data_IF_381469031143
#
_entry.id   IF_381469031143
#
_cell.length_a   1.000
_cell.length_b   1.000
_cell.length_c   1.000
_cell.angle_alpha   90.00
_cell.angle_beta   90.00
_cell.angle_gamma   90.00
#
_symmetry.space_group_name_H-M   'P 1'
#
loop_
_entity.id
_entity.type
_entity.pdbx_description
1 polymer ?
#
# COMPACT_ATOMS: atom_id res chain seq x y z
N UNK A 1 -1.62 45.95 8.89
CA UNK A 1 -0.89 46.23 10.42
C UNK A 1 -0.80 44.52 11.03
N UNK A 2 0.34 43.88 11.37
CA UNK A 2 1.03 42.88 12.13
C UNK A 2 -0.14 42.11 13.43
N UNK A 3 -0.92 41.01 12.92
CA UNK A 3 -1.50 40.80 14.48
C UNK A 3 -0.20 39.99 15.24
N UNK A 4 -0.81 40.31 16.76
CA UNK A 4 -0.53 40.14 17.58
C UNK A 4 -0.69 38.75 18.15
N UNK A 5 0.90 37.60 18.76
CA UNK A 5 -0.47 36.34 19.09
C UNK A 5 -1.40 36.77 20.23
N UNK A 6 -1.44 37.18 21.08
CA UNK A 6 -2.60 37.96 21.80
C UNK A 6 -3.90 38.08 21.07
N UNK A 7 -3.37 38.69 19.66
CA UNK A 7 -4.78 39.19 18.77
C UNK A 7 -5.16 37.64 18.30
N UNK A 8 -4.11 36.89 17.70
CA UNK A 8 -4.56 35.26 17.38
C UNK A 8 -5.25 34.72 18.23
N UNK A 9 -4.89 34.25 19.49
CA UNK A 9 -5.57 33.97 20.45
C UNK A 9 -7.18 34.85 21.15
N UNK A 10 -7.43 35.69 20.72
CA UNK A 10 -8.55 36.42 20.99
C UNK A 10 -8.30 37.04 22.65
N UNK A 11 -7.35 37.41 22.97
CA UNK A 11 -6.96 37.57 24.35
C UNK A 11 -6.23 39.29 24.68
N UNK A 12 -6.26 39.42 26.13
CA UNK A 12 -5.91 41.00 25.66
C UNK A 12 -4.25 40.92 26.06
N UNK A 13 -3.43 41.66 25.59
CA UNK A 13 -1.66 41.92 26.11
C UNK A 13 -1.96 41.43 27.53
N UNK A 14 -0.75 40.89 27.81
CA UNK A 14 -0.54 40.89 29.48
C UNK A 14 -1.57 40.04 29.73
N UNK A 15 -2.49 39.12 29.28
CA UNK A 15 -3.34 37.74 30.10
C UNK A 15 -2.14 36.90 30.96
N UNK A 16 -2.77 36.18 31.62
CA UNK A 16 -2.00 35.18 32.99
C UNK A 16 -2.10 34.00 32.00
N UNK A 17 -1.05 33.36 32.20
CA UNK A 17 -0.90 31.72 31.79
C UNK A 17 -2.09 30.89 31.77
N UNK A 18 -2.37 31.17 32.70
CA UNK A 18 -3.91 30.69 32.89
C UNK A 18 -4.86 30.96 31.62
N UNK A 19 -5.15 32.30 31.70
CA UNK A 19 -6.02 32.26 30.73
C UNK A 19 -5.41 32.44 28.90
N UNK A 20 -3.86 32.63 29.21
CA UNK A 20 -3.69 32.02 27.62
C UNK A 20 -3.97 30.85 27.23
N UNK A 21 -3.64 29.26 27.91
CA UNK A 21 -4.04 28.28 28.13
C UNK A 21 -5.24 27.72 27.91
N UNK A 22 -6.48 28.58 28.49
CA UNK A 22 -7.77 28.06 28.45
C UNK A 22 -8.35 28.96 26.60
N UNK A 23 -7.63 29.65 26.28
CA UNK A 23 -7.74 30.48 25.20
C UNK A 23 -7.42 29.72 24.13
N UNK A 24 -5.99 28.79 24.24
CA UNK A 24 -5.86 27.96 23.24
C UNK A 24 -6.45 26.69 23.19
N UNK A 25 -7.08 26.29 24.37
CA UNK A 25 -8.08 24.84 24.58
C UNK A 25 -9.40 25.37 23.73
N UNK A 26 -9.82 26.52 24.24
CA UNK A 26 -11.09 26.73 23.29
C UNK A 26 -10.76 27.15 21.54
N UNK A 27 -9.61 27.34 21.24
CA UNK A 27 -9.69 27.60 19.71
C UNK A 27 -8.87 26.32 19.14
N UNK A 28 -8.19 25.33 19.95
CA UNK A 28 -7.77 23.98 19.68
C UNK A 28 -9.28 22.81 19.50
N UNK A 29 -10.06 22.98 20.42
CA UNK A 29 -11.40 22.30 20.38
C UNK A 29 -12.23 22.69 19.19
N UNK A 30 -11.86 24.19 19.01
CA UNK A 30 -13.05 24.82 17.72
C UNK A 30 -12.56 24.60 15.98
N UNK A 31 -11.11 24.78 15.95
CA UNK A 31 -10.28 24.40 14.53
C UNK A 31 -9.49 22.73 14.45
N UNK A 32 -9.97 21.77 15.44
CA UNK A 32 -9.66 20.84 15.30
C UNK A 32 -9.82 20.27 13.83
N UNK A 33 -9.40 19.38 12.87
CA UNK A 33 -9.15 18.77 11.79
C UNK A 33 -10.27 17.63 11.93
N UNK A 34 -10.26 17.01 13.04
CA UNK A 34 -11.95 15.71 13.47
C UNK A 34 -12.89 16.70 13.41
N UNK A 35 -12.97 17.97 13.31
CA UNK A 35 -14.70 18.55 13.29
C UNK A 35 -14.56 19.63 12.24
N UNK A 36 -13.77 19.42 11.55
CA UNK A 36 -13.57 20.31 10.56
C UNK A 36 -13.25 21.61 10.13
N UNK A 37 -12.36 21.97 10.99
CA UNK A 37 -11.76 23.09 11.19
C UNK A 37 -10.55 23.70 10.24
N UNK A 38 -10.07 24.93 10.00
CA UNK A 38 -9.11 24.85 8.76
C UNK A 38 -7.95 24.56 9.68
N UNK A 39 -6.77 24.09 8.93
CA UNK A 39 -5.56 23.41 9.30
C UNK A 39 -4.77 24.63 9.55
N UNK A 40 -4.63 25.58 8.60
CA UNK A 40 -4.11 26.54 8.42
C UNK A 40 -4.12 27.76 9.50
N UNK A 41 -5.55 27.73 10.34
CA UNK A 41 -6.03 28.24 11.50
C UNK A 41 -5.53 27.64 12.60
N UNK A 42 -5.47 26.62 13.00
CA UNK A 42 -4.99 25.90 13.80
C UNK A 42 -3.72 26.02 14.18
N UNK A 43 -2.81 25.41 12.90
CA UNK A 43 -1.17 26.04 13.27
C UNK A 43 -0.82 27.76 13.36
N UNK A 44 -1.90 28.19 13.48
CA UNK A 44 -1.45 29.63 13.57
C UNK A 44 -1.58 30.08 15.17
N UNK A 45 -3.00 29.65 15.17
CA UNK A 45 -3.18 29.37 17.17
C UNK A 45 -2.03 28.32 18.35
N UNK A 46 -1.59 27.46 17.51
CA UNK A 46 -0.63 26.38 18.30
C UNK A 46 0.57 27.42 18.36
N UNK A 47 0.99 28.05 16.95
CA UNK A 47 2.59 28.90 17.44
C UNK A 47 2.22 29.99 17.98
N UNK A 48 1.35 30.83 18.36
CA UNK A 48 0.53 32.11 18.83
C UNK A 48 0.78 31.56 20.51
N UNK A 49 0.60 30.39 21.05
CA UNK A 49 0.16 29.82 22.24
C UNK A 49 1.60 29.91 22.60
N UNK A 50 2.57 28.68 21.67
CA UNK A 50 3.85 28.47 21.56
C UNK A 50 4.79 29.61 22.39
N UNK A 51 4.78 30.54 21.43
CA UNK A 51 5.40 31.35 21.48
C UNK A 51 5.19 32.47 22.78
N UNK A 52 3.60 32.75 23.35
CA UNK A 52 3.66 33.54 24.55
C UNK A 52 3.53 33.03 25.65
N UNK A 53 3.88 31.42 25.61
CA UNK A 53 4.61 30.34 26.23
C UNK A 53 6.13 31.04 26.81
N UNK A 54 6.84 31.56 25.75
CA UNK A 54 8.33 32.16 25.94
C UNK A 54 8.10 33.52 25.92
N UNK A 55 7.38 34.41 25.94
CA UNK A 55 6.69 35.93 26.50
C UNK A 55 6.91 36.34 24.89
N UNK A 56 7.10 35.80 23.77
CA UNK A 56 6.81 36.42 22.80
C UNK A 56 5.73 37.37 22.29
N UNK A 57 5.42 38.37 22.23
CA UNK A 57 4.09 38.99 21.64
C UNK A 57 3.69 38.92 19.98
N UNK A 58 4.55 38.53 19.18
CA UNK A 58 4.89 38.75 17.86
C UNK A 58 4.57 37.54 17.18
N UNK A 59 4.28 37.06 16.10
CA UNK A 59 4.61 35.58 15.28
C UNK A 59 6.31 35.96 14.66
N UNK A 60 6.66 34.73 14.43
CA UNK A 60 8.01 34.71 13.84
C UNK A 60 7.61 35.65 11.90
N UNK A 61 8.95 36.64 12.11
CA UNK A 61 8.97 37.51 10.98
C UNK A 61 9.74 36.82 9.56
N UNK A 62 9.31 36.62 8.49
CA UNK A 62 9.62 36.02 7.25
C UNK A 62 11.09 35.61 7.50
N UNK A 63 12.02 36.59 8.14
CA UNK A 63 13.31 36.29 8.47
C UNK A 63 13.32 35.30 8.88
N UNK A 64 13.16 35.22 10.51
CA UNK A 64 12.59 34.37 11.04
C UNK A 64 12.44 33.19 11.28
N UNK A 65 11.15 32.73 10.32
CA UNK A 65 10.73 31.65 9.58
C UNK A 65 11.79 31.16 9.10
N UNK A 66 12.60 31.38 7.87
CA UNK A 66 13.40 31.44 7.39
C UNK A 66 14.84 30.64 7.88
N UNK A 67 14.90 31.61 9.43
CA UNK A 67 16.56 31.36 10.34
C UNK A 67 15.79 30.13 10.67
N UNK A 68 14.64 30.23 11.71
CA UNK A 68 13.98 29.04 12.97
C UNK A 68 13.66 27.76 11.55
N UNK A 69 13.45 27.68 10.82
CA UNK A 69 12.60 26.63 9.56
C UNK A 69 14.64 26.15 9.39
N UNK A 70 15.59 26.50 9.73
CA UNK A 70 16.88 25.76 9.17
C UNK A 70 16.96 25.74 11.33
N UNK A 71 16.38 25.44 12.00
CA UNK A 71 16.77 25.32 13.25
C UNK A 71 16.00 23.94 13.93
N UNK A 72 15.40 23.24 13.30
CA UNK A 72 15.21 21.35 13.60
C UNK A 72 16.02 20.86 12.89
N UNK A 73 16.83 21.30 12.42
CA UNK A 73 18.29 20.33 11.41
C UNK A 73 19.99 20.68 12.19
N UNK A 74 19.69 20.14 13.64
CA UNK A 74 20.98 20.08 14.56
C UNK A 74 22.23 19.27 13.80
N UNK A 75 21.93 18.00 13.23
CA UNK A 75 22.46 17.19 12.29
C UNK A 75 22.99 17.96 11.04
N UNK A 76 24.28 18.20 10.39
CA UNK A 76 24.31 18.09 8.56
C UNK A 76 24.05 16.75 8.61
N UNK A 77 23.47 17.18 6.74
CA UNK A 77 22.90 15.97 6.27
C UNK A 77 24.03 14.60 6.13
N UNK A 78 25.28 14.66 6.90
CA UNK A 78 25.72 14.08 6.80
C UNK A 78 25.85 13.36 8.45
N UNK A 79 25.83 14.16 9.01
CA UNK A 79 25.46 13.52 10.48
C UNK A 79 24.06 12.93 10.61
N UNK A 80 23.18 13.43 10.07
CA UNK A 80 21.75 12.29 10.29
C UNK A 80 21.97 11.12 9.05
N UNK A 81 22.88 11.11 8.09
CA UNK A 81 23.27 9.76 7.56
C UNK A 81 24.22 8.92 8.08
N UNK A 82 25.10 9.55 8.73
CA UNK A 82 25.79 8.70 9.99
C UNK A 82 24.86 8.02 10.64
N UNK A 83 24.40 8.87 11.75
CA UNK A 83 23.41 8.48 12.65
C UNK A 83 22.69 7.29 12.15
N UNK A 84 21.65 7.15 10.88
CA UNK A 84 20.50 6.30 10.06
C UNK A 84 21.54 5.30 9.68
N UNK A 85 23.00 5.21 9.65
CA UNK A 85 23.55 4.20 9.26
C UNK A 85 23.98 3.23 10.46
N UNK A 86 24.17 4.20 11.64
CA UNK A 86 24.83 3.26 12.90
C UNK A 86 23.27 2.59 13.16
N UNK A 87 22.41 3.04 13.81
CA UNK A 87 21.12 2.39 13.28
C UNK A 87 20.70 1.63 12.54
N UNK A 88 21.01 1.67 11.38
CA UNK A 88 20.18 0.57 10.26
C UNK A 88 21.29 -0.87 11.02
N UNK A 89 22.36 -0.42 11.16
CA UNK A 89 23.78 -1.81 11.15
C UNK A 89 23.13 -1.80 12.46
N UNK A 90 23.23 -1.21 14.08
CA UNK A 90 22.69 -1.91 15.35
C UNK A 90 21.23 -3.03 15.30
N UNK A 91 20.11 -2.53 14.44
CA UNK A 91 19.06 -3.28 14.13
C UNK A 91 18.96 -4.26 12.93
N UNK A 92 20.08 -4.10 12.17
CA UNK A 92 20.75 -5.62 11.46
C UNK A 92 21.38 -6.14 11.97
N UNK A 93 22.21 -5.95 12.93
CA UNK A 93 22.87 -7.19 13.54
C UNK A 93 21.69 -7.53 14.40
N UNK A 94 20.97 -7.12 15.21
CA UNK A 94 19.84 -7.11 15.86
C UNK A 94 18.64 -8.59 15.08
N UNK A 95 18.72 -8.03 13.88
CA UNK A 95 17.49 -9.26 13.15
C UNK A 95 18.24 -10.34 13.06
N UNK A 96 19.75 -9.88 12.76
CA UNK A 96 20.46 -11.19 12.41
C UNK A 96 20.69 -12.62 13.57
N UNK A 97 20.64 -11.59 14.66
CA UNK A 97 20.83 -12.31 15.59
C UNK A 97 19.46 -13.46 16.16
N UNK A 98 18.36 -12.61 15.74
CA UNK A 98 16.84 -13.20 15.73
C UNK A 98 17.02 -14.26 15.23
N UNK A 99 17.48 -14.24 13.82
CA UNK A 99 16.89 -15.03 12.93
C UNK A 99 17.87 -16.11 13.11
N UNK A 100 19.34 -16.29 13.88
CA UNK A 100 20.18 -17.14 13.71
C UNK A 100 19.61 -18.08 15.59
N UNK A 101 18.71 -17.18 16.36
CA UNK A 101 18.15 -17.72 17.32
C UNK A 101 17.20 -18.64 16.89
N UNK A 102 16.16 -17.93 16.15
CA UNK A 102 14.68 -19.09 15.10
C UNK A 102 14.99 -19.96 14.62
N UNK A 103 16.39 -19.53 13.66
CA UNK A 103 16.57 -21.03 13.16
C UNK A 103 17.46 -22.29 13.96
N UNK A 104 17.97 -21.70 14.81
CA UNK A 104 18.80 -23.11 16.13
C UNK A 104 17.46 -23.36 16.25
N UNK A 105 16.27 -23.14 17.10
CA UNK A 105 14.97 -23.68 17.74
C UNK A 105 14.53 -24.33 16.76
N UNK A 106 14.66 -24.02 15.34
CA UNK A 106 14.03 -25.05 14.29
C UNK A 106 14.96 -26.01 13.53
N UNK A 107 16.02 -26.10 14.00
CA UNK A 107 16.88 -26.96 13.86
C UNK A 107 16.67 -28.18 14.91
N UNK A 108 16.69 -27.36 15.82
CA UNK A 108 16.83 -28.78 17.18
C UNK A 108 14.88 -29.07 17.68
N UNK A 109 14.27 -28.61 16.32
CA UNK A 109 13.01 -28.85 16.87
C UNK A 109 12.23 -28.35 18.58
N UNK A 110 12.76 -27.67 19.03
CA UNK A 110 12.39 -26.89 20.20
C UNK A 110 11.64 -25.31 20.27
N UNK A 111 10.48 -25.34 21.05
CA UNK A 111 10.28 -24.25 21.12
C UNK A 111 11.05 -23.40 22.12
N UNK A 112 10.68 -21.98 22.05
CA UNK A 112 11.30 -20.98 22.71
C UNK A 112 10.85 -19.74 22.60
N UNK A 113 10.88 -18.72 23.25
CA UNK A 113 10.37 -17.24 23.32
C UNK A 113 11.54 -16.32 23.76
N UNK A 114 11.74 -15.07 23.00
CA UNK A 114 12.85 -14.57 23.11
C UNK A 114 12.64 -12.79 23.16
N UNK A 115 13.16 -12.03 23.98
CA UNK A 115 12.74 -10.35 23.66
C UNK A 115 14.27 -10.40 23.12
N UNK A 116 13.78 -9.09 21.69
CA UNK A 116 15.32 -8.61 20.71
C UNK A 116 14.78 -7.39 20.89
N UNK A 117 16.15 -6.56 20.90
CA UNK A 117 15.82 -5.20 20.33
C UNK A 117 16.00 -4.55 21.78
N UNK A 118 15.99 -3.19 22.00
CA UNK A 118 16.01 -2.11 23.10
C UNK A 118 14.90 -1.18 23.69
N UNK A 119 14.53 -0.55 24.47
CA UNK A 119 13.95 0.22 24.70
C UNK A 119 13.93 1.56 23.93
N UNK A 120 15.13 2.01 23.74
CA UNK A 120 15.75 3.08 22.45
C UNK A 120 15.44 2.79 21.40
N UNK A 121 15.50 1.72 20.61
CA UNK A 121 15.36 1.58 19.08
C UNK A 121 14.69 0.42 18.66
N UNK A 122 13.30 0.20 19.77
CA UNK A 122 12.36 -0.61 19.50
C UNK A 122 12.65 -2.01 20.00
N UNK A 123 11.96 -2.70 20.20
CA UNK A 123 11.90 -4.16 21.18
C UNK A 123 10.89 -4.89 20.49
N UNK A 124 11.92 -6.28 19.67
CA UNK A 124 10.89 -7.24 19.10
C UNK A 124 10.77 -9.07 19.80
N UNK A 125 9.88 -9.01 20.15
CA UNK A 125 9.12 -10.66 20.86
C UNK A 125 8.64 -11.74 19.81
N UNK A 126 10.34 -12.67 19.32
CA UNK A 126 9.97 -13.71 18.73
C UNK A 126 10.05 -14.98 19.57
N UNK A 127 8.17 -15.88 19.25
CA UNK A 127 8.30 -16.88 19.73
C UNK A 127 8.10 -18.07 18.89
N UNK A 128 8.87 -19.28 18.55
CA UNK A 128 9.06 -20.18 18.32
C UNK A 128 7.63 -21.28 18.75
N UNK A 129 6.52 -21.38 18.45
CA UNK A 129 5.87 -22.19 18.88
C UNK A 129 6.22 -23.84 18.36
N UNK A 130 5.43 -24.60 18.95
CA UNK A 130 5.74 -26.54 19.45
C UNK A 130 4.74 -26.63 17.39
N UNK A 131 4.04 -25.93 17.53
CA UNK A 131 3.74 -26.38 15.86
C UNK A 131 4.90 -25.85 14.58
N UNK A 132 5.71 -25.64 15.00
CA UNK A 132 7.13 -25.09 13.85
C UNK A 132 6.77 -24.00 13.78
N UNK A 133 5.67 -22.65 13.89
CA UNK A 133 5.33 -21.45 13.94
C UNK A 133 6.32 -20.56 14.15
N UNK A 134 6.37 -19.45 13.72
CA UNK A 134 7.31 -18.45 14.41
C UNK A 134 6.67 -16.69 14.45
N UNK A 135 6.12 -16.58 16.18
CA UNK A 135 5.30 -15.92 16.31
C UNK A 135 6.06 -14.57 16.19
N UNK A 136 6.00 -13.31 15.72
CA UNK A 136 6.86 -12.28 15.41
C UNK A 136 6.04 -10.76 16.45
N UNK A 137 6.31 -10.07 17.60
CA UNK A 137 5.53 -9.12 18.02
C UNK A 137 6.64 -8.06 18.09
N UNK A 138 6.04 -6.63 17.92
CA UNK A 138 6.49 -5.84 17.91
C UNK A 138 6.98 -5.00 16.39
N UNK A 139 7.55 -3.81 15.68
CA UNK A 139 8.04 -3.52 14.37
C UNK A 139 9.11 -4.09 13.78
N UNK A 140 8.79 -4.41 12.71
CA UNK A 140 10.49 -5.27 11.99
C UNK A 140 10.75 -3.81 11.27
N UNK A 141 12.00 -3.39 11.82
CA UNK A 141 12.60 -2.60 10.58
C UNK A 141 14.06 -3.29 10.66
N UNK A 142 14.97 -3.06 9.46
CA UNK A 142 16.15 -2.98 9.08
C UNK A 142 16.57 -4.38 9.06
N UNK A 143 16.93 -5.20 8.02
CA UNK A 143 17.66 -6.44 8.09
C UNK A 143 16.76 -7.56 7.49
N UNK A 144 17.75 -9.01 7.54
CA UNK A 144 16.50 -10.36 6.79
C UNK A 144 15.84 -10.77 7.85
N UNK A 145 14.95 -11.84 7.82
CA UNK A 145 14.78 -12.67 8.68
C UNK A 145 14.51 -14.16 7.10
N UNK A 146 15.54 -14.87 7.44
CA UNK A 146 15.34 -16.23 6.78
C UNK A 146 14.41 -17.82 7.84
N UNK A 147 13.20 -17.95 7.41
CA UNK A 147 13.27 -18.87 8.56
C UNK A 147 11.74 -20.00 7.13
N UNK A 148 12.16 -21.22 7.87
CA UNK A 148 11.53 -22.69 7.50
C UNK A 148 10.16 -22.93 8.06
N UNK A 149 8.94 -22.13 7.93
CA UNK A 149 7.69 -22.61 8.52
C UNK A 149 6.93 -21.13 8.59
N UNK A 150 5.45 -21.57 9.17
CA UNK A 150 4.58 -20.22 9.41
C UNK A 150 5.05 -19.13 10.08
N UNK A 151 4.71 -17.63 9.95
CA UNK A 151 5.28 -17.05 10.67
C UNK A 151 3.94 -16.02 10.52
N UNK A 152 3.49 -15.80 11.66
CA UNK A 152 2.52 -15.12 12.59
C UNK A 152 3.27 -13.17 12.99
N UNK A 153 2.89 -12.35 12.25
CA UNK A 153 3.50 -11.23 12.45
C UNK A 153 1.83 -10.30 13.13
N UNK A 154 2.61 -9.40 15.05
CA UNK A 154 1.63 -8.96 15.37
C UNK A 154 2.77 -7.39 15.32
N UNK A 155 2.44 -6.46 14.38
CA UNK A 155 3.31 -5.42 13.85
C UNK A 155 3.63 -5.03 12.73
N UNK A 156 3.95 -3.75 12.68
CA UNK A 156 4.51 -2.98 11.02
C UNK A 156 5.69 -3.51 10.55
N UNK A 157 5.70 -3.75 9.31
CA UNK A 157 6.89 -3.71 8.97
C UNK A 157 7.51 -2.61 7.80
N UNK A 158 8.70 -2.09 7.77
CA UNK A 158 9.16 -0.74 7.40
C UNK A 158 10.73 -1.16 6.66
N UNK A 159 10.89 -0.96 5.62
CA UNK A 159 12.08 -0.57 5.27
C UNK A 159 13.28 0.87 5.30
N UNK A 160 14.18 1.12 5.80
CA UNK A 160 15.03 1.94 5.98
C UNK A 160 14.77 2.74 4.85
N UNK A 161 14.60 4.14 4.19
CA UNK A 161 14.31 4.37 2.87
C UNK A 161 16.00 5.15 2.94
N UNK A 162 16.48 5.15 3.56
CA UNK A 162 18.05 6.03 3.45
C UNK A 162 19.21 5.46 3.07
N UNK A 163 19.42 3.80 3.04
CA UNK A 163 20.14 3.11 2.78
C UNK A 163 20.15 1.90 2.00
N UNK A 164 20.41 1.25 1.04
CA UNK A 164 19.88 -0.11 0.83
C UNK A 164 20.71 -1.06 1.23
N UNK A 165 21.81 -0.89 2.18
CA UNK A 165 22.36 -2.34 2.61
C UNK A 165 21.90 -3.08 3.80
N UNK A 166 20.67 -2.41 4.60
CA UNK A 166 19.79 -2.53 5.67
C UNK A 166 18.48 -2.98 5.23
N UNK A 167 18.33 -2.62 3.75
CA UNK A 167 16.51 -3.37 3.57
C UNK A 167 16.20 -4.20 3.78
N UNK A 168 14.75 -4.15 4.69
CA UNK A 168 13.96 -5.26 5.48
C UNK A 168 13.65 -6.04 4.34
N UNK A 169 14.29 -7.84 4.89
CA UNK A 169 13.77 -8.67 3.62
C UNK A 169 13.43 -9.73 4.50
N UNK A 170 11.95 -10.34 4.57
CA UNK A 170 11.30 -11.61 4.95
C UNK A 170 11.39 -12.38 3.40
N UNK A 171 12.08 -13.50 4.12
CA UNK A 171 12.01 -14.62 3.13
C UNK A 171 11.78 -16.17 3.86
N UNK A 172 10.64 -16.40 3.73
CA UNK A 172 10.14 -18.14 4.20
C UNK A 172 10.36 -19.04 2.91
N UNK A 173 10.86 -20.06 3.07
CA UNK A 173 11.33 -21.15 2.25
C UNK A 173 9.65 -21.99 2.20
N UNK A 174 9.45 -22.17 3.15
CA UNK A 174 8.15 -22.76 3.23
C UNK A 174 6.97 -22.52 4.32
N UNK A 175 5.97 -22.37 3.81
CA UNK A 175 4.89 -21.60 5.33
C UNK A 175 3.92 -20.93 4.82
N UNK A 176 3.15 -20.46 5.30
CA UNK A 176 1.90 -18.92 5.36
C UNK A 176 3.07 -17.93 6.14
N UNK A 177 3.06 -16.65 5.79
CA UNK A 177 3.64 -15.14 6.28
C UNK A 177 1.95 -14.69 6.47
N UNK A 178 1.38 -14.23 7.82
CA UNK A 178 0.40 -13.98 7.95
C UNK A 178 0.33 -12.57 9.26
N UNK A 179 -0.18 -11.59 8.51
CA UNK A 179 -0.47 -10.49 10.31
C UNK A 179 -1.57 -11.25 11.06
N UNK A 180 -1.61 -10.69 12.00
CA UNK A 180 -2.96 -11.09 12.83
C UNK A 180 -3.80 -10.24 13.05
N UNK A 181 -5.06 -10.59 12.52
CA UNK A 181 -6.07 -9.75 11.96
C UNK A 181 -6.09 -8.69 11.35
N UNK A 182 -5.72 -8.99 9.56
CA UNK A 182 -5.17 -7.95 9.24
C UNK A 182 -5.83 -7.30 8.57
N UNK A 183 -7.59 -7.35 8.96
CA UNK A 183 -8.23 -6.26 8.41
C UNK A 183 -8.51 -5.14 9.43
N UNK A 184 -8.73 -5.88 11.16
CA UNK A 184 -9.35 -5.01 11.76
C UNK A 184 -7.60 -4.01 12.12
N UNK A 185 -6.42 -4.99 12.20
CA UNK A 185 -5.18 -3.91 12.84
C UNK A 185 -4.88 -3.13 11.31
N UNK A 186 -4.30 -1.95 11.59
CA UNK A 186 -3.59 -0.95 10.88
C UNK A 186 -2.98 -0.93 10.43
N UNK A 187 -2.02 -2.31 10.62
CA UNK A 187 -0.40 -2.79 10.65
C UNK A 187 -0.46 -2.63 9.32
N UNK A 188 0.83 -2.06 8.88
CA UNK A 188 1.35 -1.92 7.07
C UNK A 188 2.47 -2.46 7.01
N UNK A 189 3.18 -3.08 5.50
CA UNK A 189 4.50 -3.23 5.02
C UNK A 189 4.60 -1.96 4.62
N UNK A 190 5.66 -1.31 4.15
CA UNK A 190 5.53 -0.15 3.84
C UNK A 190 7.39 0.27 3.58
N UNK A 191 7.49 1.44 2.83
CA UNK A 191 9.17 1.90 2.53
C UNK A 191 10.13 0.96 1.88
N UNK A 192 9.62 0.31 0.64
CA UNK A 192 10.83 -0.78 0.23
C UNK A 192 11.03 -1.87 0.17
N UNK A 193 10.11 -2.53 1.55
CA UNK A 193 10.14 -3.71 2.44
C UNK A 193 10.19 -4.97 1.31
N UNK A 194 10.52 -6.05 1.34
CA UNK A 194 10.28 -7.33 0.48
C UNK A 194 10.10 -8.46 1.51
N UNK A 195 8.86 -9.12 0.82
CA UNK A 195 7.82 -10.22 2.05
C UNK A 195 8.27 -11.60 0.67
N UNK A 196 9.18 -12.03 0.01
CA UNK A 196 9.06 -13.36 -0.08
C UNK A 196 8.72 -14.78 0.39
N UNK A 197 8.09 -15.71 0.05
CA UNK A 197 7.27 -16.96 -0.17
C UNK A 197 7.24 -18.09 -1.04
N UNK A 198 8.44 -19.17 -0.29
CA UNK A 198 8.49 -19.30 -2.05
C UNK A 198 7.50 -20.84 -2.27
N UNK A 199 6.91 -21.19 -0.70
CA UNK A 199 5.88 -22.59 -1.10
C UNK A 199 5.12 -22.04 0.12
N UNK A 200 4.03 -21.21 0.10
CA UNK A 200 3.03 -20.77 0.80
C UNK A 200 2.68 -19.74 0.34
N UNK A 201 1.34 -18.99 1.35
CA UNK A 201 1.07 -17.69 1.25
C UNK A 201 1.09 -16.58 2.29
N UNK A 202 1.03 -15.55 1.58
CA UNK A 202 0.82 -14.07 2.30
C UNK A 202 -0.17 -13.68 2.55
N UNK A 203 -0.82 -13.46 3.94
CA UNK A 203 -1.92 -13.02 4.22
C UNK A 203 -1.79 -11.90 4.70
N UNK A 204 -1.64 -10.48 4.40
CA UNK A 204 -1.61 -9.36 5.11
C UNK A 204 -2.48 -8.11 4.73
N UNK A 205 -2.40 -6.65 5.57
CA UNK A 205 -2.99 -5.56 5.42
C UNK A 205 -3.14 -5.13 4.31
N UNK A 206 -2.75 -3.82 4.63
CA UNK A 206 -2.24 -2.75 4.07
C UNK A 206 -0.62 -2.59 3.66
N UNK A 207 -0.35 -2.30 2.13
CA UNK A 207 1.22 -2.39 1.71
C UNK A 207 0.84 -1.47 0.99
N UNK A 208 2.12 -0.25 1.37
CA UNK A 208 2.46 0.74 0.38
C UNK A 208 3.83 1.12 0.03
N UNK A 209 3.69 1.73 -0.61
CA UNK A 209 5.45 1.86 -1.62
C UNK A 209 5.57 3.27 -1.61
N UNK A 210 6.76 4.49 -1.38
CA UNK A 210 6.96 5.32 -1.43
C UNK A 210 7.88 6.08 -2.38
N UNK A 211 7.18 6.92 -3.43
CA UNK A 211 8.07 8.20 -4.24
C UNK A 211 8.41 9.09 -3.84
N UNK A 212 9.89 9.59 -3.54
CA UNK A 212 10.12 10.97 -3.08
C UNK A 212 10.61 11.48 -4.67
N UNK A 213 10.54 13.04 -4.71
CA UNK A 213 11.02 14.07 -4.97
C UNK A 213 12.28 14.70 -4.95
N UNK A 214 13.49 14.36 -5.18
CA UNK A 214 14.74 14.91 -4.55
C UNK A 214 15.52 15.59 -6.06
N UNK A 215 16.32 16.58 -5.39
CA UNK A 215 16.89 17.69 -6.11
C UNK A 215 17.65 16.89 -6.82
N UNK A 216 17.87 17.45 -8.17
CA UNK A 216 18.94 16.80 -9.26
C UNK A 216 20.05 17.26 -8.73
N UNK A 217 21.47 15.75 -8.56
CA UNK A 217 22.43 15.67 -8.25
C UNK A 217 23.55 16.69 -8.54
N UNK A 218 23.23 17.39 -9.47
CA UNK A 218 23.73 18.16 -10.36
C UNK A 218 23.67 19.97 -9.70
N UNK A 219 22.46 19.74 -9.01
CA UNK A 219 22.33 21.25 -8.37
C UNK A 219 21.51 21.67 -9.40
N UNK A 220 20.90 21.59 -10.46
CA UNK A 220 20.27 22.33 -11.45
C UNK A 220 18.67 22.01 -10.49
N UNK A 221 18.16 23.70 -10.30
CA UNK A 221 17.46 24.21 -10.08
C UNK A 221 16.12 24.16 -11.14
N UNK A 222 14.92 23.47 -10.55
CA UNK A 222 14.02 23.08 -11.17
C UNK A 222 13.55 21.83 -11.58
N UNK A 223 15.13 21.02 -12.03
CA UNK A 223 15.04 19.63 -12.20
C UNK A 223 14.91 18.85 -11.00
N UNK A 224 13.78 17.63 -10.82
CA UNK A 224 13.83 16.06 -9.72
C UNK A 224 14.02 15.18 -10.43
N UNK A 225 14.79 14.40 -9.58
CA UNK A 225 14.52 12.80 -9.57
C UNK A 225 13.66 12.41 -8.85
N UNK A 226 12.93 11.60 -9.54
CA UNK A 226 11.94 10.96 -8.45
C UNK A 226 12.91 9.07 -8.29
N UNK A 227 12.86 9.59 -6.38
CA UNK A 227 13.38 8.27 -5.88
C UNK A 227 11.94 7.24 -5.49
N UNK A 228 12.16 5.89 -6.12
CA UNK A 228 11.07 5.30 -6.11
C UNK A 228 11.70 3.64 -4.46
N UNK A 229 10.87 3.80 -3.49
CA UNK A 229 10.90 2.86 -3.10
C UNK A 229 9.86 1.57 -2.99
N UNK A 230 9.89 0.71 -4.13
CA UNK A 230 8.96 -0.18 -4.04
C UNK A 230 8.70 -1.66 -3.31
N UNK A 231 7.67 -1.39 -2.56
CA UNK A 231 7.88 -2.35 -1.39
C UNK A 231 7.33 -3.73 -2.93
N UNK A 232 8.06 -5.21 -1.79
CA UNK A 232 7.69 -6.32 -2.91
C UNK A 232 7.49 -7.23 -1.98
N UNK A 233 6.31 -7.78 -2.76
CA UNK A 233 5.76 -9.03 -1.91
C UNK A 233 5.45 -10.16 -2.79
N UNK A 234 6.17 -11.37 -3.09
CA UNK A 234 6.61 -12.58 -4.12
C UNK A 234 5.64 -13.89 -3.08
N UNK A 235 4.64 -14.74 -3.77
CA UNK A 235 3.87 -15.77 -2.91
C UNK A 235 4.29 -16.97 -4.54
N UNK A 236 5.09 -16.91 -4.90
CA UNK A 236 4.84 -17.74 -6.75
C UNK A 236 3.89 -18.74 -7.07
N UNK A 237 4.45 -19.18 -6.04
CA UNK A 237 3.48 -20.35 -6.52
C UNK A 237 2.32 -20.90 -5.15
N UNK A 238 1.88 -19.50 -4.46
CA UNK A 238 0.51 -19.13 -3.43
C UNK A 238 -0.38 -18.40 -3.83
N UNK A 239 -1.01 -17.85 -2.74
CA UNK A 239 -1.72 -16.98 -2.78
C UNK A 239 -0.72 -15.13 -1.89
N UNK A 240 -1.17 -14.13 -1.82
CA UNK A 240 -1.44 -13.04 -2.07
C UNK A 240 -2.71 -12.41 -1.29
N UNK A 241 -2.66 -12.19 -0.37
CA UNK A 241 -4.65 -11.31 -0.02
C UNK A 241 -3.92 -10.40 0.49
N UNK A 242 -4.29 -9.23 0.18
CA UNK A 242 -4.62 -7.87 1.08
C UNK A 242 -5.38 -6.77 1.06
N UNK A 243 -5.42 -6.09 1.73
CA UNK A 243 -6.26 -5.46 1.99
C UNK A 243 -6.52 -4.22 0.95
N UNK A 244 -5.29 -3.21 0.66
CA UNK A 244 -4.81 -2.51 0.25
C UNK A 244 -3.95 -2.29 -0.22
N UNK A 245 -3.55 -1.80 -1.74
CA UNK A 245 -1.94 -1.82 -2.41
C UNK A 245 -2.38 -0.21 -3.02
N UNK A 246 -0.92 0.39 -2.12
CA UNK A 246 -0.59 1.65 -2.70
C UNK A 246 0.27 2.16 -2.68
N UNK A 247 0.62 3.41 -3.59
CA UNK A 247 2.02 3.67 -4.18
C UNK A 247 2.24 2.49 -5.16
N UNK A 248 4.18 2.55 -4.50
CA UNK A 248 4.88 1.96 -5.55
C UNK A 248 4.88 0.29 -4.94
N UNK A 249 3.91 -0.41 -5.26
CA UNK A 249 3.82 -1.92 -4.68
C UNK A 249 3.88 -2.52 -6.23
N UNK A 250 4.60 -3.90 -6.01
CA UNK A 250 4.84 -4.77 -7.10
C UNK A 250 4.29 -6.41 -5.92
N UNK A 251 3.47 -6.56 -6.44
CA UNK A 251 2.99 -8.04 -5.99
C UNK A 251 3.15 -9.16 -7.18
N UNK A 252 3.63 -10.00 -6.71
CA UNK A 252 4.17 -11.50 -7.38
C UNK A 252 3.31 -12.86 -6.91
N UNK A 253 2.41 -13.47 -7.60
CA UNK A 253 1.69 -14.92 -7.11
C UNK A 253 0.93 -15.52 -8.25
N UNK A 254 0.86 -16.81 -7.39
CA UNK A 254 -0.22 -17.70 -8.35
C UNK A 254 -1.40 -17.11 -8.30
N UNK A 255 -2.01 -16.89 -7.38
CA UNK A 255 -3.59 -16.17 -7.34
C UNK A 255 -3.34 -14.76 -5.95
N UNK A 256 -3.67 -13.46 -6.42
CA UNK A 256 -3.69 -12.18 -5.95
C UNK A 256 -5.29 -11.94 -5.51
N UNK A 257 -5.47 -11.87 -4.37
CA UNK A 257 -7.08 -11.07 -3.53
C UNK A 257 -6.51 -9.57 -3.39
N UNK A 258 -7.14 -8.62 -3.99
CA UNK A 258 -7.17 -7.52 -3.03
C UNK A 258 -8.04 -6.84 -2.94
N UNK A 259 -8.85 -6.00 -1.79
CA UNK A 259 -9.96 -5.03 -2.16
C UNK A 259 -9.47 -4.11 -3.20
N UNK A 260 -8.56 -3.25 -2.53
CA UNK A 260 -8.03 -1.63 -3.39
C UNK A 260 -6.87 -1.90 -3.92
N UNK A 261 -6.21 -0.85 -5.08
CA UNK A 261 -5.32 -0.82 -5.67
C UNK A 261 -5.09 0.84 -6.21
N UNK A 262 -3.78 1.81 -6.21
CA UNK A 262 -3.82 2.98 -5.90
C UNK A 262 -2.67 3.72 -6.28
N UNK A 263 -2.62 4.12 -7.32
CA UNK A 263 -0.97 4.73 -7.60
C UNK A 263 -0.21 4.03 -7.99
N UNK A 264 0.64 3.53 -9.24
CA UNK A 264 1.42 2.79 -9.73
C UNK A 264 1.66 1.27 -8.91
N UNK A 265 0.90 0.26 -8.46
CA UNK A 265 1.00 -0.64 -8.29
C UNK A 265 1.49 -1.35 -9.57
N UNK A 266 1.98 -2.53 -9.03
CA UNK A 266 1.74 -3.57 -10.32
C UNK A 266 1.99 -5.48 -9.69
N UNK A 267 0.71 -6.08 -10.35
CA UNK A 267 0.44 -7.23 -10.16
C UNK A 267 0.35 -7.75 -11.20
N UNK A 268 1.28 -8.96 -10.93
CA UNK A 268 1.53 -10.43 -11.73
C UNK A 268 0.93 -11.38 -11.13
N UNK A 269 0.31 -11.97 -12.19
CA UNK A 269 -0.27 -13.46 -11.35
C UNK A 269 -1.44 -14.24 -12.50
N UNK A 270 -1.80 -15.28 -12.65
CA UNK A 270 -2.52 -16.31 -12.97
C UNK A 270 -3.88 -16.08 -12.78
N UNK A 271 -4.35 -15.69 -11.15
CA UNK A 271 -5.67 -15.32 -11.09
C UNK A 271 -5.53 -14.10 -9.95
N UNK A 272 -6.53 -12.96 -10.71
CA UNK A 272 -6.82 -11.97 -9.81
C UNK A 272 -8.42 -11.59 -9.33
N UNK A 273 -8.65 -11.30 -8.29
CA UNK A 273 -9.75 -10.84 -7.41
C UNK A 273 -9.51 -9.57 -7.01
N UNK A 274 -10.61 -8.81 -7.43
CA UNK A 274 -10.30 -7.28 -6.84
C UNK A 274 -12.13 -7.23 -6.04
N UNK A 275 -12.09 -6.78 -4.97
CA UNK A 275 -13.28 -7.24 -4.09
C UNK A 275 -13.50 -5.51 -4.00
N UNK A 276 -13.13 -4.99 -3.56
CA UNK A 276 -13.29 -3.22 -3.67
C UNK A 276 -13.87 -2.06 -5.20
N UNK A 277 -13.96 -1.25 -4.58
CA UNK A 277 -14.14 0.25 -5.49
C UNK A 277 -13.07 0.82 -6.27
N UNK A 278 -11.73 0.22 -6.10
CA UNK A 278 -10.91 1.39 -6.34
C UNK A 278 -9.47 0.30 -7.21
N UNK A 279 -9.16 0.49 -8.36
CA UNK A 279 -8.12 0.30 -9.16
C UNK A 279 -7.63 1.42 -10.01
N UNK A 280 -7.12 2.24 -9.46
CA UNK A 280 -6.57 3.96 -10.07
C UNK A 280 -4.80 4.05 -10.57
N UNK A 281 -5.11 5.50 -11.17
CA UNK A 281 -3.49 5.66 -11.55
C UNK A 281 -2.17 4.97 -11.80
N UNK A 282 -1.90 4.93 -12.85
CA UNK A 282 -0.50 4.50 -13.32
C UNK A 282 -0.60 2.84 -13.00
N UNK A 283 -1.49 2.24 -12.78
CA UNK A 283 -1.65 0.68 -11.99
C UNK A 283 -1.01 -0.59 -13.14
N UNK A 284 -0.37 -1.19 -12.80
CA UNK A 284 -0.63 -2.22 -13.88
C UNK A 284 -0.98 -4.14 -13.48
N UNK A 285 -1.60 -4.69 -14.21
CA UNK A 285 -2.14 -5.88 -14.19
C UNK A 285 -1.39 -6.41 -15.47
N UNK A 286 0.02 -7.66 -14.95
CA UNK A 286 0.25 -8.54 -15.82
C UNK A 286 -0.24 -10.19 -15.57
N UNK A 287 -0.69 -10.07 -16.64
CA UNK A 287 -2.08 -11.23 -16.27
C UNK A 287 -1.24 -12.56 -16.86
N UNK A 288 -0.80 -13.24 -16.06
CA UNK A 288 -0.36 -14.87 -16.66
C UNK A 288 -1.38 -15.82 -17.58
N UNK A 289 -0.98 -16.63 -18.53
CA UNK A 289 -1.40 -17.51 -19.92
C UNK A 289 -2.20 -18.12 -19.16
N UNK A 290 -3.39 -18.91 -19.45
CA UNK A 290 -4.66 -19.40 -18.90
C UNK A 290 -5.30 -18.47 -17.92
N UNK A 291 -4.98 -17.20 -17.13
CA UNK A 291 -5.46 -16.51 -15.87
C UNK A 291 -6.46 -15.78 -16.27
N UNK A 292 -6.95 -15.58 -15.23
CA UNK A 292 -8.69 -14.86 -15.13
C UNK A 292 -8.25 -13.61 -13.86
N UNK A 293 -9.23 -12.50 -14.42
CA UNK A 293 -9.43 -11.65 -13.47
C UNK A 293 -10.98 -11.23 -13.44
N UNK A 294 -11.55 -10.98 -11.89
CA UNK A 294 -12.69 -11.11 -11.62
C UNK A 294 -12.61 -9.82 -10.60
N UNK A 295 -13.78 -8.91 -10.82
CA UNK A 295 -14.22 -7.36 -10.13
C UNK A 295 -15.27 -7.55 -8.91
N UNK A 296 -15.76 -7.81 -8.15
CA UNK A 296 -16.72 -8.36 -7.23
C UNK A 296 -18.00 -6.85 -7.36
N UNK A 297 -17.38 -5.76 -7.26
CA UNK A 297 -18.39 -5.13 -6.97
C UNK A 297 -20.02 -5.15 -7.64
N UNK A 298 -20.92 -4.87 -7.13
CA UNK A 298 -22.24 -4.71 -6.79
C UNK A 298 -22.62 -4.66 -8.73
N UNK A 299 -22.00 -3.77 -9.23
CA UNK A 299 -22.67 -2.74 -10.64
C UNK A 299 -21.34 -2.95 -11.33
N UNK A 300 -19.81 -1.89 -11.29
CA UNK A 300 -19.01 -1.70 -11.81
C UNK A 300 -18.32 -1.11 -10.92
N UNK A 301 -16.97 -1.37 -10.79
CA UNK A 301 -16.15 -1.07 -10.10
C UNK A 301 -16.03 0.81 -10.61
N UNK A 302 -16.42 1.62 -9.22
CA UNK A 302 -16.20 2.98 -9.10
C UNK A 302 -15.19 3.73 -9.48
N UNK A 303 -13.82 3.27 -8.82
CA UNK A 303 -12.76 4.42 -9.26
C UNK A 303 -12.12 4.06 -10.02
N UNK A 304 -11.83 3.89 -11.10
CA UNK A 304 -10.92 3.42 -12.09
C UNK A 304 -10.53 4.29 -13.21
N UNK A 305 -8.93 4.56 -13.01
CA UNK A 305 -8.32 5.33 -13.87
C UNK A 305 -8.17 4.71 -15.72
N UNK A 306 -8.20 5.97 -15.97
CA UNK A 306 -7.97 6.14 -17.45
C UNK A 306 -6.36 5.42 -18.14
N UNK A 307 -5.75 5.28 -17.31
CA UNK A 307 -4.26 5.34 -17.53
C UNK A 307 -3.86 3.57 -16.92
N UNK A 308 -4.77 3.13 -16.40
CA UNK A 308 -4.67 1.93 -15.49
C UNK A 308 -4.69 0.84 -17.20
N UNK A 309 -3.43 -0.31 -16.95
CA UNK A 309 -3.59 -0.70 -18.06
C UNK A 309 -3.34 -2.50 -17.88
N UNK A 310 -3.61 -3.33 -18.36
CA UNK A 310 -3.62 -4.50 -18.20
C UNK A 310 -2.82 -5.27 -19.16
N UNK A 311 -1.83 -5.83 -18.92
CA UNK A 311 -0.89 -6.52 -20.00
C UNK A 311 -0.81 -8.21 -19.94
N UNK A 312 -0.88 -8.67 -21.40
CA UNK A 312 -1.13 -9.98 -21.15
C UNK A 312 0.75 -10.74 -21.34
N UNK A 313 0.65 -11.92 -20.82
CA UNK A 313 1.95 -12.20 -20.95
C UNK A 313 2.94 -12.33 -22.26
N UNK A 314 2.04 -12.30 -23.64
CA UNK A 314 2.60 -12.61 -24.70
C UNK A 314 2.73 -11.02 -24.92
N UNK A 315 2.43 -10.40 -24.23
CA UNK A 315 2.76 -8.57 -24.56
C UNK A 315 1.49 -7.70 -25.00
N UNK A 316 0.13 -8.17 -25.20
CA UNK A 316 -0.46 -7.32 -25.79
C UNK A 316 -0.94 -6.47 -24.47
N UNK A 317 -1.40 -5.10 -24.59
CA UNK A 317 -1.58 -4.28 -23.84
C UNK A 317 -3.20 -3.67 -23.62
N UNK A 318 -3.86 -3.28 -22.97
CA UNK A 318 -5.47 -3.10 -23.15
C UNK A 318 -5.21 -2.11 -21.69
N UNK A 319 -5.99 -1.48 -21.98
CA UNK A 319 -6.65 -0.03 -21.13
C UNK A 319 -7.75 -0.87 -20.68
N UNK A 320 -7.64 -0.48 -19.31
CA UNK A 320 -8.86 -1.04 -18.45
C UNK A 320 -10.03 -0.37 -18.70
N UNK A 321 -10.07 1.07 -18.94
CA UNK A 321 -11.13 1.85 -19.06
C UNK A 321 -12.10 1.30 -20.14
N UNK A 322 -11.10 0.76 -21.50
CA UNK A 322 -11.77 -0.26 -22.87
C UNK A 322 -12.53 -1.39 -22.14
N UNK A 323 -12.50 -2.31 -20.85
CA UNK A 323 -13.22 -3.21 -20.27
C UNK A 323 -14.93 -2.87 -19.57
N UNK A 324 -14.61 -1.30 -18.68
CA UNK A 324 -15.48 -0.65 -18.33
C UNK A 324 -16.69 -0.12 -18.97
N UNK A 325 -16.32 -0.03 -20.27
CA UNK A 325 -17.08 0.60 -21.27
C UNK A 325 -17.62 -0.53 -22.29
N UNK A 326 -17.38 -1.62 -22.16
CA UNK A 326 -17.46 -3.20 -22.93
C UNK A 326 -18.73 -3.89 -22.06
N UNK A 327 -19.99 -4.41 -22.84
CA UNK A 327 -20.47 -5.24 -21.98
C UNK A 327 -20.35 -6.46 -22.39
N UNK A 328 -20.98 -7.12 -21.28
CA UNK A 328 -21.09 -8.61 -21.39
C UNK A 328 -22.10 -9.30 -22.65
N UNK A 329 -22.98 -8.74 -23.08
CA UNK A 329 -23.71 -9.24 -24.41
C UNK A 329 -23.37 -9.20 -25.58
N UNK A 330 -22.17 -7.90 -25.30
CA UNK A 330 -21.70 -7.43 -26.65
C UNK A 330 -20.29 -8.38 -27.27
N UNK A 331 -20.26 -9.33 -26.13
CA UNK A 331 -18.89 -10.41 -26.09
C UNK A 331 -19.21 -11.60 -27.32
N UNK A 332 -18.61 -12.05 -27.87
CA UNK A 332 -18.95 -13.69 -28.65
C UNK A 332 -19.62 -14.81 -27.97
N UNK A 333 -20.46 -14.85 -28.64
CA UNK A 333 -21.31 -16.42 -27.73
C UNK A 333 -20.34 -17.39 -27.19
N UNK A 334 -18.57 -17.90 -27.88
CA UNK A 334 -17.92 -18.39 -27.52
C UNK A 334 -16.97 -18.11 -25.90
N UNK A 335 -17.44 -17.01 -25.55
CA UNK A 335 -16.95 -17.03 -24.31
C UNK A 335 -17.71 -16.41 -23.25
N UNK A 336 -18.87 -16.40 -23.67
CA UNK A 336 -20.56 -16.21 -23.04
C UNK A 336 -21.44 -17.22 -23.41
N UNK A 337 -21.78 -18.23 -22.62
CA UNK A 337 -22.65 -19.00 -23.23
C UNK A 337 -24.34 -18.61 -22.54
N UNK A 338 -24.16 -18.30 -21.39
CA UNK A 338 -24.94 -17.94 -20.59
C UNK A 338 -25.62 -16.17 -20.60
N UNK A 339 -25.70 -15.88 -21.63
CA UNK A 339 -25.47 -14.25 -21.39
C UNK A 339 -27.27 -14.01 -21.02
N UNK A 340 -28.15 -14.28 -20.68
CA UNK A 340 -29.11 -14.36 -20.23
C UNK A 340 -29.08 -13.90 -18.87
N UNK A 341 -27.90 -14.18 -18.19
CA UNK A 341 -27.89 -13.92 -16.86
C UNK A 341 -27.32 -12.69 -16.54
N UNK A 342 -26.91 -11.81 -17.81
CA UNK A 342 -26.35 -10.16 -17.49
C UNK A 342 -27.39 -9.57 -17.48
N UNK A 343 -27.61 -8.32 -16.59
CA UNK A 343 -28.26 -7.32 -17.85
C UNK A 343 -27.61 -6.54 -19.29
N UNK A 344 -28.73 -5.70 -19.16
CA UNK A 344 -28.19 -4.82 -20.57
C UNK A 344 -27.00 -4.13 -20.43
N UNK A 345 -26.79 -3.66 -19.45
CA UNK A 345 -25.91 -2.66 -19.06
C UNK A 345 -24.67 -2.83 -18.00
N UNK A 346 -24.38 -4.63 -18.07
CA UNK A 346 -23.48 -5.43 -17.24
C UNK A 346 -22.21 -4.72 -18.26
N UNK A 347 -21.51 -4.64 -17.29
CA UNK A 347 -19.62 -4.26 -17.81
C UNK A 347 -19.03 -5.53 -17.73
N UNK A 348 -17.41 -5.81 -17.79
CA UNK A 348 -16.26 -6.51 -17.46
C UNK A 348 -16.23 -6.52 -16.14
N UNK A 349 -15.79 -5.30 -15.44
CA UNK A 349 -15.94 -4.79 -14.39
C UNK A 349 -16.50 -4.77 -13.60
N UNK A 350 -17.44 -5.79 -13.03
CA UNK A 350 -18.47 -6.03 -12.20
C UNK A 350 -18.99 -6.90 -11.84
N UNK A 351 -19.87 -7.08 -11.19
CA UNK A 351 -20.86 -8.15 -10.35
C UNK A 351 -19.89 -9.71 -10.56
N UNK A 352 -18.77 -9.65 -10.63
CA UNK A 352 -17.86 -10.79 -10.28
C UNK A 352 -17.80 -11.34 -11.66
N UNK A 353 -17.55 -10.55 -12.72
CA UNK A 353 -17.90 -11.78 -14.20
C UNK A 353 -16.41 -11.67 -14.55
N UNK A 354 -16.14 -12.77 -14.85
CA UNK A 354 -14.82 -13.57 -15.06
C UNK A 354 -14.38 -13.51 -16.49
N UNK A 355 -13.21 -12.62 -16.26
CA UNK A 355 -12.40 -11.92 -17.47
C UNK A 355 -11.44 -12.88 -17.72
N UNK A 356 -11.27 -13.76 -18.93
CA UNK A 356 -10.38 -15.21 -19.16
C UNK A 356 -9.39 -13.66 -19.91
N UNK A 357 -8.11 -14.90 -19.73
CA UNK A 357 -6.98 -14.24 -20.84
C UNK A 357 -7.01 -14.14 -22.26
N UNK A 358 -7.93 -15.58 -22.48
CA UNK A 358 -8.33 -15.56 -24.36
C UNK A 358 -9.33 -14.82 -24.42
N UNK A 359 -10.15 -14.50 -23.52
CA UNK A 359 -11.11 -13.23 -24.37
C UNK A 359 -10.29 -11.81 -24.03
N UNK A 360 -9.80 -11.42 -23.21
CA UNK A 360 -8.72 -10.03 -23.51
C UNK A 360 -8.17 -10.34 -24.79
N UNK A 361 -7.23 -11.49 -24.83
CA UNK A 361 -6.62 -11.44 -26.05
C UNK A 361 -7.34 -11.57 -27.58
N UNK A 362 -8.28 -11.78 -27.63
CA UNK A 362 -9.65 -11.39 -28.78
C UNK A 362 -10.46 -10.34 -28.44
N UNK A 363 -10.75 -9.83 -27.70
CA UNK A 363 -11.15 -8.56 -27.68
C UNK A 363 -11.77 -7.62 -28.69
N UNK A 364 -10.85 -7.63 -29.86
CA UNK A 364 -10.86 -6.79 -30.75
C UNK A 364 -11.41 -7.79 -32.33
N UNK A 365 -11.73 -9.11 -32.13
CA UNK A 365 -12.27 -10.08 -32.80
C UNK A 365 -13.74 -9.51 -32.75
N UNK A 366 -14.00 -9.33 -34.01
CA UNK A 366 -15.63 -8.90 -34.75
C UNK A 366 -16.39 -10.33 -34.11
N UNK A 367 -17.78 -10.77 -33.60
CA UNK A 367 -18.54 -11.59 -33.43
C UNK A 367 -18.71 -12.33 -34.77
N UNK A 368 -18.28 -13.72 -34.80
CA UNK A 368 -18.56 -14.58 -36.14
C UNK A 368 -19.71 -14.72 -35.41
N UNK A 369 -21.38 -13.90 -36.36
CA UNK A 369 -21.93 -14.33 -36.57
C UNK A 369 -22.53 -16.18 -36.68
N UNK A 370 -22.80 -17.29 -35.65
CA UNK A 370 -23.53 -18.64 -36.36
C UNK A 370 -24.64 -18.09 -37.02
N UNK A 371 -24.82 -18.80 -38.30
CA UNK A 371 -25.36 -18.88 -39.46
C UNK A 371 -26.89 -19.92 -38.49
N UNK A 372 -27.83 -19.09 -38.39
CA UNK A 372 -29.37 -20.13 -38.26
C UNK A 372 -29.72 -20.43 -39.05
N UNK A 373 -29.28 -21.74 -39.74
CA UNK A 373 -30.13 -22.32 -40.57
C UNK A 373 -31.51 -22.43 -40.22
N UNK A 374 -32.16 -20.98 -40.68
CA UNK A 374 -34.09 -21.24 -40.73
C UNK A 374 -34.50 -21.94 -41.70
N UNK A 375 -34.43 -23.45 -41.65
CA UNK A 375 -35.39 -24.57 -42.21
C UNK A 375 -36.92 -23.90 -42.62
N UNK A 376 -37.08 -23.22 -43.27
CA UNK A 376 -38.82 -22.88 -43.56
C UNK A 376 -39.43 -24.22 -44.32
N UNK A 377 -40.32 -24.14 -43.10
CA UNK A 377 -41.32 -25.02 -43.36
C UNK A 377 -42.40 -24.47 -44.23
N UNK A 378 -42.48 -24.51 -45.58
CA UNK A 378 -43.46 -24.69 -46.30
C UNK A 378 -42.98 -26.11 -47.41
N UNK A 379 -44.11 -27.09 -47.21
CA UNK A 379 -44.53 -27.65 -47.91
C UNK A 379 -46.12 -27.26 -48.39
N UNK A 380 -45.63 -27.14 -49.67
CA UNK A 380 -47.07 -26.76 -50.70
C UNK A 380 -47.40 -28.71 -50.53
N UNK A 381 -48.52 -28.67 -49.95
CA UNK A 381 -49.60 -29.92 -50.84
C UNK A 381 -49.58 -29.40 -51.95
N UNK A 382 -49.26 -30.24 -53.38
CA UNK A 382 -50.41 -30.46 -54.32
C UNK A 382 -50.64 -31.82 -54.69
N UNK A 383 -51.97 -31.81 -54.76
CA UNK A 383 -52.60 -33.11 -54.62
C UNK A 383 -51.98 -34.54 -55.63
#
# INVERSE_FOLDING_TARGET
>A
MVESNYDILGIVEGSTEKEIRDAFRRLALQYHSDRGGENDQFIKIKQAYEDLKIGKKYPDTDIEKIKNSRVYSGDSEADIRRKNQILGQELSKEMKTAEEWAAALNRSNTTGTRLFGSKTLGEIELERKANGALSIKGNFMAGNLTYNGSVIMQGSITSPSWTQEFKTNIHLTSGDFKFIDPIENKYRIDNGATIIVDNGNIIVGNIFGRKFRVEDPDGKVGIFQIQEHRTHISAPKGKVIAENLVNTVSVEADSVIVLNVEDDVKISAREILIYGGKFTYDSIIELKQGGLIRFFENFSIQGLSGDAIIKLENGKKIRLFDLKTKKIRDLADEFVLNKENYGKDDTLVGHGFTITYDMLDNLSKKPSKKQSSWKSKFSFSKN
#
